data_IF_010512291256
#
_entry.id   IF_010512291256
#
_cell.length_a   1.000
_cell.length_b   1.000
_cell.length_c   1.000
_cell.angle_alpha   90.00
_cell.angle_beta   90.00
_cell.angle_gamma   90.00
#
_symmetry.space_group_name_H-M   'P 1'
#
loop_
_entity.id
_entity.type
_entity.pdbx_description
1 polymer ?
#
# COMPACT_ATOMS: atom_id res chain seq x y z
N UNK A 1 8.05 0.34 -8.71
CA UNK A 1 6.41 0.22 -8.06
C UNK A 1 5.79 1.55 -7.50
N UNK A 2 4.77 1.60 -6.99
CA UNK A 2 4.57 2.44 -6.76
C UNK A 2 3.86 2.15 -4.98
N UNK A 3 3.18 3.07 -4.02
CA UNK A 3 3.00 3.09 -2.78
C UNK A 3 1.18 3.19 -3.20
N UNK A 4 0.08 2.74 -2.59
CA UNK A 4 -1.15 2.97 -2.98
C UNK A 4 -1.82 3.38 -1.18
N UNK A 5 -2.50 3.62 -0.95
CA UNK A 5 -3.85 3.58 -0.02
C UNK A 5 -4.83 4.10 -0.31
N UNK A 6 -5.72 3.27 1.09
CA UNK A 6 -7.51 2.65 0.17
C UNK A 6 -7.24 1.47 0.12
N UNK A 7 -7.94 0.64 0.68
CA UNK A 7 -8.29 -0.83 -0.21
C UNK A 7 -8.85 -0.47 -1.76
N UNK A 8 -9.73 0.18 -2.28
CA UNK A 8 -10.17 0.23 -3.78
C UNK A 8 -9.27 1.06 -4.76
N UNK A 9 -8.13 1.87 -4.26
CA UNK A 9 -7.45 2.74 -4.56
C UNK A 9 -6.01 1.00 -5.14
N UNK A 10 -6.36 0.31 -3.91
CA UNK A 10 -5.23 -0.27 -4.11
C UNK A 10 -5.27 -1.01 -4.91
N UNK A 11 -6.38 -2.20 -4.76
CA UNK A 11 -6.82 -3.01 -5.32
C UNK A 11 -7.16 -3.15 -7.34
N UNK A 12 -7.87 -1.63 -7.43
CA UNK A 12 -7.74 -1.10 -9.50
C UNK A 12 -6.51 -0.57 -9.30
N UNK A 13 -6.14 0.26 -8.54
CA UNK A 13 -4.30 0.64 -9.08
C UNK A 13 -3.60 -0.74 -9.20
N UNK A 14 -3.64 -2.10 -8.26
CA UNK A 14 -2.56 -2.74 -8.11
C UNK A 14 -3.20 -3.77 -9.26
N UNK A 15 -4.44 -3.98 -10.04
CA UNK A 15 -4.83 -4.91 -11.42
C UNK A 15 -4.28 -3.88 -12.59
N UNK A 16 -4.33 -2.87 -12.56
CA UNK A 16 -3.68 -1.65 -13.68
C UNK A 16 -2.52 -1.78 -14.09
N UNK A 17 -1.77 -1.67 -12.77
CA UNK A 17 -0.04 -1.55 -12.76
C UNK A 17 0.07 -3.31 -12.98
N UNK A 18 -0.40 -4.07 -12.58
CA UNK A 18 0.09 -5.75 -12.74
C UNK A 18 0.44 -5.97 -13.93
N UNK A 19 -0.68 -5.32 -15.06
CA UNK A 19 -0.81 -5.42 -16.77
C UNK A 19 0.44 -4.40 -17.20
N UNK A 20 1.30 -3.84 -16.30
CA UNK A 20 2.68 -3.54 -16.67
C UNK A 20 3.85 -3.97 -15.73
N UNK A 21 3.75 -5.01 -15.43
CA UNK A 21 4.79 -5.55 -14.62
C UNK A 21 5.27 -4.51 -13.40
N UNK A 22 4.64 -3.73 -13.07
CA UNK A 22 4.72 -3.00 -11.48
C UNK A 22 3.84 -3.54 -10.40
N UNK A 23 4.80 -4.09 -9.57
CA UNK A 23 4.48 -4.11 -8.13
C UNK A 23 3.38 -2.73 -7.19
N UNK A 24 3.19 -3.12 -6.62
CA UNK A 24 2.73 -2.04 -5.36
C UNK A 24 2.66 -2.26 -3.47
N UNK A 25 3.54 -1.24 -3.53
CA UNK A 25 3.04 -1.70 -1.83
C UNK A 25 1.70 -0.79 -1.25
N UNK A 26 0.80 -1.38 -0.73
CA UNK A 26 -0.83 -0.99 -0.49
C UNK A 26 -1.24 -0.90 0.96
N UNK A 27 -1.44 0.50 1.50
CA UNK A 27 -1.42 0.17 2.60
C UNK A 27 -3.89 0.49 2.66
N UNK A 28 -3.58 -0.60 3.82
CA UNK A 28 -5.36 -1.04 3.46
C UNK A 28 -5.40 -0.77 4.57
N UNK A 29 -6.78 -1.23 5.24
CA UNK A 29 -7.94 -1.20 6.76
C UNK A 29 -8.69 -1.87 6.46
N UNK A 30 -8.96 -2.63 5.34
CA UNK A 30 -9.87 -4.08 5.46
C UNK A 30 -11.10 -3.61 4.68
N UNK A 31 -11.76 -2.38 4.63
CA UNK A 31 -12.90 -1.85 4.67
C UNK A 31 -13.36 -2.24 2.62
N UNK A 32 -12.98 -3.34 2.41
CA UNK A 32 -13.01 -3.44 0.75
C UNK A 32 -14.34 -3.24 0.36
N UNK A 33 -15.08 -2.19 -0.59
CA UNK A 33 -16.26 -2.44 -0.99
C UNK A 33 -16.30 -3.15 -2.16
N UNK A 34 -17.33 -2.94 -2.77
CA UNK A 34 -17.62 -4.48 -3.70
C UNK A 34 -17.05 -4.33 -5.28
N UNK A 35 -16.44 -3.34 -5.18
CA UNK A 35 -15.65 -3.50 -6.65
C UNK A 35 -14.27 -4.44 -6.63
N UNK A 36 -14.10 -5.39 -6.20
CA UNK A 36 -13.21 -6.40 -6.01
C UNK A 36 -13.58 -7.16 -6.59
N UNK A 37 -14.02 -7.60 -7.56
CA UNK A 37 -14.61 -8.87 -8.44
C UNK A 37 -13.08 -9.49 -9.43
N UNK A 38 -12.71 -10.26 -8.81
CA UNK A 38 -11.34 -10.54 -9.54
C UNK A 38 -10.07 -9.87 -10.25
N UNK A 39 -9.65 -8.98 -9.04
CA UNK A 39 -8.89 -8.08 -9.16
C UNK A 39 -7.00 -9.38 -9.37
N UNK A 40 -6.06 -8.93 -10.24
CA UNK A 40 -4.95 -9.37 -10.37
C UNK A 40 -4.05 -8.29 -9.27
N UNK A 41 -3.39 -8.74 -8.70
CA UNK A 41 -2.24 -8.09 -8.02
C UNK A 41 -1.06 -8.87 -7.85
N UNK A 42 0.45 -8.00 -8.65
CA UNK A 42 1.28 -8.82 -9.06
C UNK A 42 2.29 -8.91 -8.24
N UNK A 43 2.67 -10.27 -8.15
CA UNK A 43 3.90 -11.31 -7.27
C UNK A 43 4.86 -10.10 -6.92
N UNK A 44 4.99 -10.39 -5.88
CA UNK A 44 6.14 -9.20 -5.35
C UNK A 44 5.73 -7.46 -5.07
N UNK A 45 4.29 -7.97 -5.03
CA UNK A 45 4.16 -6.77 -4.67
C UNK A 45 3.46 -6.46 -2.61
N UNK A 46 3.37 -6.07 -2.10
CA UNK A 46 3.28 -6.53 -0.19
C UNK A 46 1.93 -5.24 -0.15
N UNK A 47 1.04 -6.14 0.28
CA UNK A 47 -0.05 -5.25 1.22
C UNK A 47 0.37 -5.13 2.78
N UNK A 48 0.10 -3.97 3.23
CA UNK A 48 -0.32 -3.95 5.28
C UNK A 48 -1.29 -3.51 4.99
N UNK A 49 -1.97 -4.24 6.14
CA UNK A 49 -2.91 -4.19 6.86
C UNK A 49 -2.76 -3.49 8.19
N UNK A 50 -4.06 -2.23 8.06
CA UNK A 50 -3.74 -1.71 9.30
C UNK A 50 -5.19 -1.48 9.98
N UNK A 51 -5.50 -1.26 11.56
CA UNK A 51 -6.81 -1.24 12.21
C UNK A 51 -7.60 0.07 10.88
N UNK A 52 -9.38 -0.22 11.19
CA UNK A 52 -9.89 0.38 10.21
C UNK A 52 -9.41 2.06 10.72
N UNK A 53 -9.83 2.61 9.09
CA UNK A 53 -9.62 4.31 9.34
C UNK A 53 -8.47 4.44 9.75
N UNK A 54 -7.04 4.36 9.32
CA UNK A 54 -5.71 4.41 9.41
C UNK A 54 -4.98 4.38 8.26
N UNK A 55 -5.37 3.88 7.49
CA UNK A 55 -4.59 4.12 6.20
C UNK A 55 -4.67 5.03 5.89
N UNK A 56 -5.86 6.44 5.26
CA UNK A 56 -5.42 7.50 5.27
C UNK A 56 -4.16 8.22 6.26
N UNK A 57 -4.45 7.61 7.62
CA UNK A 57 -3.23 8.59 8.64
C UNK A 57 -1.89 7.58 8.51
N UNK A 58 -1.83 6.41 8.46
CA UNK A 58 -0.42 5.90 7.82
C UNK A 58 0.06 6.41 6.51
N UNK A 59 -0.92 6.35 5.34
CA UNK A 59 -0.53 7.14 4.02
C UNK A 59 0.29 8.75 4.25
N UNK A 60 -0.69 9.91 4.90
CA UNK A 60 -0.62 10.31 4.78
C UNK A 60 1.29 11.15 5.55
N UNK A 61 1.44 10.66 6.43
CA UNK A 61 2.37 10.17 6.93
C UNK A 61 3.71 9.72 6.13
N UNK A 62 3.34 8.48 5.37
CA UNK A 62 4.05 8.07 4.33
C UNK A 62 4.40 9.26 3.49
N UNK A 63 3.52 10.38 3.10
CA UNK A 63 3.81 11.18 2.07
C UNK A 63 4.88 12.30 2.71
N UNK A 64 4.77 12.92 4.21
CA UNK A 64 5.10 13.74 4.37
C UNK A 64 6.62 13.21 5.16
N UNK A 65 6.93 11.67 5.85
CA UNK A 65 7.75 12.05 6.45
C UNK A 65 8.86 10.17 5.40
N UNK A 66 8.56 9.88 4.00
CA UNK A 66 9.12 8.68 3.35
C UNK A 66 9.34 9.66 2.46
N UNK A 67 8.23 10.28 2.31
CA UNK A 67 8.12 10.85 0.58
C UNK A 67 8.77 12.38 0.53
N UNK A 68 8.79 13.02 1.75
CA UNK A 68 9.24 14.62 2.14
C UNK A 68 8.71 15.48 0.84
N UNK A 69 7.01 14.77 0.51
CA UNK A 69 6.46 16.02 -0.12
C UNK A 69 6.96 15.59 -2.12
N UNK A 70 7.24 14.81 -1.83
CA UNK A 70 7.29 14.57 -3.27
C UNK A 70 6.98 13.06 -3.64
N UNK A 71 6.90 13.43 -5.24
CA UNK A 71 5.89 12.33 -6.08
C UNK A 71 6.95 10.84 -6.03
N UNK A 72 7.97 11.24 -6.55
CA UNK A 72 8.76 10.41 -6.40
C UNK A 72 10.18 9.94 -5.38
N UNK A 73 10.56 8.78 -5.21
CA UNK A 73 11.53 8.95 -4.70
C UNK A 73 12.50 7.61 -4.62
N UNK A 74 13.67 6.97 -4.36
CA UNK A 74 14.74 5.74 -4.53
C UNK A 74 14.63 5.03 -3.49
N UNK A 75 13.42 4.18 -3.20
CA UNK A 75 13.20 2.86 -2.15
C UNK A 75 13.45 1.96 -2.26
N UNK A 76 13.57 0.83 -2.37
CA UNK A 76 13.14 -0.88 -2.41
C UNK A 76 12.08 -0.89 -1.75
N UNK A 77 10.83 -1.77 -2.35
CA UNK A 77 9.89 -2.42 -2.25
C UNK A 77 10.09 -2.65 -0.17
N UNK A 78 11.25 -3.99 -0.29
CA UNK A 78 11.12 -4.22 1.35
C UNK A 78 11.22 -2.98 2.39
N UNK A 79 11.93 -2.22 2.06
CA UNK A 79 12.37 -1.27 3.20
C UNK A 79 11.77 0.09 2.77
N UNK A 80 10.78 0.12 1.83
CA UNK A 80 8.93 0.99 2.03
C UNK A 80 8.27 0.59 3.07
N UNK A 81 7.90 -0.91 2.58
CA UNK A 81 7.35 -1.34 3.59
C UNK A 81 7.40 -1.55 5.15
N UNK A 82 8.94 -1.68 4.97
CA UNK A 82 9.57 -1.70 6.51
C UNK A 82 9.12 -0.14 7.29
N UNK A 83 9.43 0.65 6.57
CA UNK A 83 9.31 1.73 6.85
C UNK A 83 7.89 2.76 7.09
N UNK A 84 6.50 1.83 6.21
CA UNK A 84 5.07 1.97 6.31
C UNK A 84 4.74 1.33 7.81
N UNK A 85 5.78 0.41 8.30
CA UNK A 85 5.06 -0.51 9.03
C UNK A 85 5.06 0.43 10.21
N UNK A 86 6.66 0.77 10.18
CA UNK A 86 7.20 2.03 11.42
C UNK A 86 6.12 2.80 11.27
N UNK A 87 5.73 3.26 10.71
CA UNK A 87 4.30 4.75 10.77
C UNK A 87 3.50 4.11 11.35
N UNK A 88 3.08 2.92 10.71
CA UNK A 88 1.75 2.32 11.31
C UNK A 88 1.57 1.79 12.71
N UNK A 89 2.66 1.30 13.08
CA UNK A 89 3.13 0.81 14.82
C UNK A 89 2.58 0.30 15.19
N UNK A 90 1.72 0.48 15.97
CA UNK A 90 0.89 -0.84 17.12
C UNK A 90 -0.57 -0.58 16.36
N UNK A 91 -0.72 0.08 15.03
CA UNK A 91 -1.96 -0.31 14.30
C UNK A 91 -1.71 -0.81 13.34
N UNK A 92 -0.60 -1.48 12.98
CA UNK A 92 -0.32 -2.63 12.24
C UNK A 92 -1.07 -3.95 12.39
N UNK A 93 -2.02 -4.70 11.46
CA UNK A 93 -2.62 -5.74 11.97
C UNK A 93 -2.29 -6.79 11.28
N UNK A 94 -1.22 -6.63 9.70
CA UNK A 94 -0.81 -7.96 8.98
C UNK A 94 -0.16 -7.40 7.47
N UNK A 95 1.09 -7.80 7.53
CA UNK A 95 1.60 -7.83 6.07
C UNK A 95 1.26 -9.11 5.41
N UNK A 96 0.68 -8.91 3.73
CA UNK A 96 0.46 -10.00 2.98
C UNK A 96 1.08 -10.18 1.55
N UNK A 97 1.52 -11.02 0.98
CA UNK A 97 2.62 -11.12 0.21
C UNK A 97 1.54 -11.85 -1.32
N UNK A 98 0.73 -11.28 -1.74
CA UNK A 98 0.46 -11.76 -3.24
C UNK A 98 0.76 -12.48 -4.05
#
# INVERSE_FOLDING_TARGET
MALTVGDDTTAIAGDILARLGIAVVGIVDGDIDRLAGSLTILPGSIIIQVEPGYDDIVGGRAREEIFQGMDRISISALDLADRVKELAGGHLIREDHP
#
